data_IF_751740062767
#
_entry.id   IF_751740062767
#
_cell.length_a   1.000
_cell.length_b   1.000
_cell.length_c   1.000
_cell.angle_alpha   90.00
_cell.angle_beta   90.00
_cell.angle_gamma   90.00
#
_symmetry.space_group_name_H-M   'P 1'
#
loop_
_entity.id
_entity.type
_entity.pdbx_description
1 polymer ?
#
# COMPACT_ATOMS: atom_id res chain seq x y z
N UNK A 1 -11.53 -26.85 14.54
CA UNK A 1 -11.72 -26.79 12.94
C UNK A 1 -10.66 -27.94 12.54
N UNK A 2 -11.00 -28.99 11.37
CA UNK A 2 -10.44 -29.66 10.66
C UNK A 2 -9.38 -29.28 9.78
N UNK A 3 -8.37 -29.44 9.79
CA UNK A 3 -7.62 -29.46 8.63
C UNK A 3 -7.89 -28.58 7.37
N UNK A 4 -9.12 -29.38 6.52
CA UNK A 4 -9.85 -29.00 5.56
C UNK A 4 -10.39 -27.82 5.48
N UNK A 5 -11.33 -27.58 6.61
CA UNK A 5 -11.73 -26.52 7.02
C UNK A 5 -10.99 -25.26 6.35
N UNK A 6 -9.24 -24.94 7.51
CA UNK A 6 -8.77 -24.46 6.76
C UNK A 6 -7.94 -24.40 6.07
N UNK A 7 -8.00 -25.32 5.18
CA UNK A 7 -8.23 -25.31 3.64
C UNK A 7 -8.95 -24.27 2.28
N UNK A 8 -9.89 -25.00 2.82
CA UNK A 8 -11.44 -24.55 2.16
C UNK A 8 -11.54 -22.25 2.44
N UNK A 9 -10.81 -22.24 4.04
CA UNK A 9 -11.08 -20.88 3.96
C UNK A 9 -9.43 -20.22 3.73
N UNK A 10 -8.78 -20.68 3.72
CA UNK A 10 -7.19 -20.01 3.08
C UNK A 10 -7.70 -19.80 1.69
N UNK A 11 -8.74 -20.89 0.87
CA UNK A 11 -8.66 -20.68 -0.72
C UNK A 11 -9.88 -19.91 -1.10
N UNK A 12 -10.61 -19.61 -0.04
CA UNK A 12 -11.87 -18.57 -0.09
C UNK A 12 -11.15 -17.58 -0.04
N UNK A 13 -10.43 -17.20 1.04
CA UNK A 13 -9.67 -16.50 1.61
C UNK A 13 -8.80 -15.55 0.26
N UNK A 14 -7.54 -16.13 -0.22
CA UNK A 14 -7.35 -16.02 -1.52
C UNK A 14 -8.25 -15.48 -2.83
N UNK A 15 -9.06 -15.85 -2.65
CA UNK A 15 -10.20 -15.86 -3.88
C UNK A 15 -10.67 -14.34 -3.56
N UNK A 16 -11.37 -13.97 -2.95
CA UNK A 16 -11.58 -12.87 -1.74
C UNK A 16 -10.82 -11.94 -2.04
N UNK A 17 -9.27 -12.39 -1.37
CA UNK A 17 -8.49 -11.02 -1.39
C UNK A 17 -8.13 -10.62 -2.98
N UNK A 18 -7.68 -11.33 -3.96
CA UNK A 18 -7.25 -11.58 -5.47
C UNK A 18 -8.90 -10.63 -5.98
N UNK A 19 -10.08 -11.33 -5.88
CA UNK A 19 -11.42 -10.90 -5.99
C UNK A 19 -11.98 -9.58 -5.73
N UNK A 20 -11.51 -8.98 -4.36
CA UNK A 20 -11.68 -7.65 -3.84
C UNK A 20 -10.80 -6.63 -4.80
N UNK A 21 -11.16 -6.50 -5.93
CA UNK A 21 -11.00 -5.47 -6.76
C UNK A 21 -12.22 -4.94 -6.52
N UNK A 22 -12.50 -4.48 -5.42
CA UNK A 22 -13.96 -3.97 -5.44
C UNK A 22 -13.82 -2.60 -5.49
N UNK A 23 -12.79 -1.70 -5.56
CA UNK A 23 -12.70 -0.08 -6.13
C UNK A 23 -11.90 0.33 -7.19
N UNK A 24 -12.54 1.13 -7.83
CA UNK A 24 -12.09 1.57 -8.76
C UNK A 24 -11.32 3.39 -8.43
N UNK A 25 -10.49 3.29 -9.22
CA UNK A 25 -10.47 5.42 -8.82
C UNK A 25 -11.24 6.00 -10.57
N UNK A 26 -11.86 6.47 -10.18
CA UNK A 26 -12.12 7.93 -11.38
C UNK A 26 -11.86 9.18 -11.22
N UNK A 27 -10.40 9.36 -12.00
CA UNK A 27 -9.83 10.36 -11.84
C UNK A 27 -10.12 11.46 -12.71
N UNK A 28 -9.67 12.60 -12.49
CA UNK A 28 -9.84 13.63 -14.32
C UNK A 28 -11.05 14.07 -14.43
N UNK A 29 -12.50 14.06 -13.24
CA UNK A 29 -13.28 14.29 -13.33
C UNK A 29 -13.59 15.69 -13.52
N UNK A 30 -14.38 16.79 -14.02
CA UNK A 30 -14.49 18.26 -14.54
C UNK A 30 -14.96 18.06 -12.92
N UNK A 31 -15.05 19.54 -11.96
CA UNK A 31 -15.98 20.07 -11.13
C UNK A 31 -16.93 20.43 -11.82
N UNK A 32 -17.21 20.67 -13.11
CA UNK A 32 -18.72 20.52 -13.60
C UNK A 32 -19.60 19.45 -13.35
N UNK A 33 -19.03 18.52 -13.29
CA UNK A 33 -19.82 17.20 -13.24
C UNK A 33 -20.17 16.86 -11.74
N UNK A 34 -19.56 17.97 -10.55
CA UNK A 34 -19.49 17.22 -8.95
C UNK A 34 -21.52 17.81 -8.95
N UNK A 35 -21.75 16.67 -9.16
CA UNK A 35 -23.78 16.72 -8.43
C UNK A 35 -23.63 15.47 -7.47
N UNK A 36 -24.72 15.55 -7.18
CA UNK A 36 -25.28 14.21 -5.79
C UNK A 36 -24.43 12.92 -6.28
N UNK A 37 -24.36 12.51 -5.48
CA UNK A 37 -22.85 10.63 -5.66
C UNK A 37 -24.24 9.88 -6.62
N UNK A 38 -25.56 9.67 -6.29
CA UNK A 38 -26.06 8.95 -6.75
C UNK A 38 -26.10 9.12 -8.53
N UNK A 39 -26.49 10.33 -8.73
CA UNK A 39 -26.41 11.04 -10.10
C UNK A 39 -25.06 10.78 -11.02
N UNK A 40 -24.35 11.74 -10.35
CA UNK A 40 -22.97 11.15 -10.77
C UNK A 40 -22.85 9.55 -10.78
N UNK A 41 -22.78 8.61 -10.32
CA UNK A 41 -22.77 7.23 -10.79
C UNK A 41 -23.76 6.81 -11.20
N UNK A 42 -24.69 6.84 -11.97
CA UNK A 42 -25.52 6.80 -13.06
C UNK A 42 -24.83 7.82 -14.45
N UNK A 43 -24.66 8.88 -13.92
CA UNK A 43 -23.24 9.46 -15.53
C UNK A 43 -22.63 8.39 -15.61
N UNK A 44 -21.71 7.95 -14.59
CA UNK A 44 -20.57 7.43 -15.33
C UNK A 44 -21.00 5.69 -15.79
N UNK A 45 -22.05 5.48 -15.18
CA UNK A 45 -22.36 3.85 -15.99
C UNK A 45 -22.99 4.11 -17.35
N UNK A 46 -23.42 5.59 -17.14
CA UNK A 46 -24.05 5.77 -19.00
C UNK A 46 -22.52 5.88 -19.61
N UNK A 47 -21.41 7.00 -19.16
CA UNK A 47 -20.47 6.87 -20.12
C UNK A 47 -19.67 6.00 -20.10
N UNK A 48 -19.70 4.41 -19.13
CA UNK A 48 -19.14 3.08 -19.75
C UNK A 48 -20.31 2.52 -20.15
N UNK A 49 -21.28 3.00 -21.03
CA UNK A 49 -22.33 2.16 -21.31
C UNK A 49 -22.55 0.75 -21.10
N UNK A 50 -22.76 1.17 -19.42
CA UNK A 50 -23.56 -0.32 -19.04
C UNK A 50 -25.07 -0.33 -19.17
N UNK A 51 -25.33 -1.56 -19.64
CA UNK A 51 -26.86 -1.87 -19.97
C UNK A 51 -27.84 -1.56 -18.61
N UNK A 52 -26.86 -2.05 -17.28
CA UNK A 52 -27.88 -2.17 -16.34
C UNK A 52 -27.70 -0.44 -15.71
N UNK A 53 -27.91 0.65 -15.81
CA UNK A 53 -27.44 1.96 -15.31
C UNK A 53 -28.48 2.33 -14.25
N UNK A 54 -29.77 0.75 -13.98
CA UNK A 54 -30.82 1.50 -13.11
C UNK A 54 -30.16 0.60 -11.89
N UNK A 55 -29.63 -0.18 -11.84
CA UNK A 55 -28.79 -1.14 -11.01
C UNK A 55 -27.86 -0.75 -9.86
N UNK A 56 -27.81 0.21 -8.30
CA UNK A 56 -27.57 0.75 -7.95
C UNK A 56 -26.69 -0.13 -7.30
N UNK A 57 -26.73 -0.88 -7.11
CA UNK A 57 -25.27 -2.56 -6.96
C UNK A 57 -24.00 -2.16 -7.93
N UNK A 58 -24.74 -1.36 -9.16
CA UNK A 58 -23.22 -1.54 -10.04
C UNK A 58 -21.83 -0.60 -9.42
N UNK A 59 -22.35 0.56 -8.81
CA UNK A 59 -21.28 1.45 -8.51
C UNK A 59 -22.27 2.06 -6.58
N UNK A 60 -21.31 1.67 -6.16
CA UNK A 60 -21.23 1.91 -4.47
C UNK A 60 -20.30 2.69 -4.27
N UNK A 61 -20.57 3.28 -2.41
CA UNK A 61 -19.43 3.99 -1.66
C UNK A 61 -18.28 5.20 -2.76
N UNK A 62 -19.10 5.97 -3.24
CA UNK A 62 -18.36 7.12 -3.87
C UNK A 62 -17.65 7.62 -2.31
N UNK A 63 -16.05 8.24 -2.71
CA UNK A 63 -15.49 8.22 -1.97
C UNK A 63 -14.71 9.65 -2.40
N UNK A 64 -14.62 10.94 -2.30
CA UNK A 64 -13.79 11.95 -2.41
C UNK A 64 -12.27 11.46 -2.47
N UNK A 65 -11.42 11.31 -3.39
CA UNK A 65 -10.22 11.20 -3.55
C UNK A 65 -8.97 12.61 -3.35
N UNK A 66 -9.45 13.47 -3.64
CA UNK A 66 -9.08 14.64 -4.09
C UNK A 66 -9.40 15.52 -5.05
N UNK A 67 -9.17 17.13 -5.06
CA UNK A 67 -9.10 17.56 -6.11
C UNK A 67 -7.90 18.47 -6.82
N UNK A 68 -7.62 18.46 -8.25
CA UNK A 68 -6.58 19.32 -8.80
C UNK A 68 -7.02 19.98 -9.65
N UNK A 69 -6.74 21.47 -9.78
CA UNK A 69 -6.84 22.26 -10.76
C UNK A 69 -8.77 22.63 -11.18
N UNK A 70 -8.95 22.65 -11.97
CA UNK A 70 -10.19 22.03 -12.27
C UNK A 70 -11.32 20.63 -12.60
N UNK A 71 -10.07 19.59 -11.62
CA UNK A 71 -11.24 18.44 -11.72
C UNK A 71 -10.77 17.71 -10.60
N UNK A 72 -11.69 16.84 -10.23
CA UNK A 72 -11.24 16.07 -8.85
C UNK A 72 -11.44 14.08 -9.50
N UNK A 73 -10.99 13.36 -8.33
CA UNK A 73 -10.97 12.33 -8.24
C UNK A 73 -11.84 11.46 -7.39
N UNK A 74 -12.36 10.34 -7.66
CA UNK A 74 -13.88 9.58 -6.88
C UNK A 74 -13.25 8.31 -6.76
N UNK A 75 -13.16 7.51 -5.72
CA UNK A 75 -13.33 6.55 -5.44
C UNK A 75 -14.31 5.38 -5.29
N UNK A 76 -14.80 4.49 -5.73
CA UNK A 76 -15.88 3.66 -5.84
C UNK A 76 -15.83 2.33 -6.07
N UNK A 77 -16.88 2.19 -4.85
CA UNK A 77 -17.05 0.61 -5.45
C UNK A 77 -17.83 -0.02 -6.35
N UNK A 78 -17.45 -1.26 -7.02
CA UNK A 78 -18.19 -1.80 -8.31
C UNK A 78 -18.29 -3.39 -8.30
N UNK A 79 -19.52 -3.67 -8.33
CA UNK A 79 -19.94 -4.63 -8.91
C UNK A 79 -18.82 -5.68 -9.64
N UNK A 80 -18.85 -6.82 -9.41
CA UNK A 80 -18.23 -7.39 -10.28
C UNK A 80 -18.52 -7.93 -11.83
N UNK A 81 -20.23 -7.90 -11.89
CA UNK A 81 -20.67 -7.56 -13.10
C UNK A 81 -20.29 -6.33 -14.02
N UNK A 82 -20.11 -5.03 -13.59
CA UNK A 82 -19.70 -3.97 -13.89
C UNK A 82 -18.41 -4.24 -14.24
N UNK A 83 -17.20 -5.01 -13.44
CA UNK A 83 -16.66 -5.02 -14.13
C UNK A 83 -16.15 -5.80 -14.95
N UNK A 84 -16.39 -7.24 -14.96
CA UNK A 84 -16.28 -7.88 -16.09
C UNK A 84 -16.58 -7.02 -17.61
N UNK A 85 -18.07 -6.02 -17.60
CA UNK A 85 -18.21 -5.43 -18.52
C UNK A 85 -17.50 -4.04 -18.98
N UNK A 86 -17.02 -3.84 -18.10
CA UNK A 86 -15.69 -2.47 -18.23
C UNK A 86 -14.71 -3.01 -18.74
N UNK A 87 -13.84 -4.00 -18.07
CA UNK A 87 -13.00 -4.98 -18.72
C UNK A 87 -12.95 -5.07 -20.43
N UNK A 88 -14.77 -5.29 -20.85
CA UNK A 88 -14.50 -6.04 -22.34
C UNK A 88 -14.45 -4.89 -22.99
N UNK A 89 -15.81 -3.57 -22.54
CA UNK A 89 -15.54 -2.69 -23.15
C UNK A 89 -15.97 -2.15 -22.82
N UNK A 90 -16.13 -1.36 -21.54
CA UNK A 90 -15.84 0.16 -20.62
C UNK A 90 -14.52 0.49 -21.57
N UNK A 91 -13.37 0.35 -21.02
CA UNK A 91 -12.28 0.93 -21.05
C UNK A 91 -11.80 1.84 -22.66
N UNK A 92 -12.69 0.92 -23.77
CA UNK A 92 -12.83 1.04 -24.98
C UNK A 92 -13.49 2.63 -25.33
N UNK A 93 -14.34 2.22 -24.43
CA UNK A 93 -15.91 2.99 -24.82
C UNK A 93 -15.45 4.46 -24.39
N UNK A 94 -15.33 4.13 -22.73
CA UNK A 94 -14.38 5.41 -22.16
C UNK A 94 -13.33 6.25 -22.91
N UNK A 95 -12.33 5.52 -23.79
CA UNK A 95 -11.52 6.35 -24.25
C UNK A 95 -12.10 7.11 -25.74
N UNK A 96 -12.58 6.69 -26.31
CA UNK A 96 -13.38 7.08 -27.27
C UNK A 96 -14.58 8.35 -27.00
N UNK A 97 -15.35 8.40 -25.86
CA UNK A 97 -16.53 9.06 -25.39
C UNK A 97 -15.55 10.48 -24.72
N UNK A 98 -14.57 10.37 -24.41
CA UNK A 98 -13.85 11.41 -23.94
C UNK A 98 -12.88 12.15 -24.59
N UNK A 99 -12.81 11.74 -25.68
CA UNK A 99 -11.59 12.44 -26.35
C UNK A 99 -10.68 12.24 -25.41
N UNK A 100 -9.44 13.51 -26.19
CA UNK A 100 -8.39 13.65 -25.23
C UNK A 100 -8.75 14.75 -23.72
N UNK A 101 -9.73 15.53 -23.63
CA UNK A 101 -9.94 16.82 -22.80
C UNK A 101 -10.70 15.53 -22.07
N UNK A 102 -11.46 14.92 -21.39
CA UNK A 102 -12.66 14.34 -21.10
C UNK A 102 -12.43 13.65 -19.92
N UNK A 103 -13.45 13.20 -19.07
CA UNK A 103 -13.15 12.47 -17.88
C UNK A 103 -12.68 11.47 -17.95
N UNK A 104 -11.28 10.77 -17.57
CA UNK A 104 -10.32 9.24 -17.36
C UNK A 104 -10.90 8.72 -16.85
N UNK A 105 -11.61 7.34 -17.37
CA UNK A 105 -11.95 6.75 -15.95
C UNK A 105 -10.71 5.55 -15.90
N UNK A 106 -9.75 6.12 -15.28
CA UNK A 106 -8.78 5.51 -15.04
C UNK A 106 -8.70 3.99 -14.11
N UNK A 107 -9.17 2.95 -14.65
CA UNK A 107 -8.51 1.70 -13.64
C UNK A 107 -7.78 1.48 -12.86
N UNK A 108 -7.60 2.05 -11.45
CA UNK A 108 -7.08 2.10 -10.55
C UNK A 108 -7.24 0.33 -10.02
N UNK A 109 -6.79 -0.47 -11.06
CA UNK A 109 -7.12 -2.14 -10.45
C UNK A 109 -5.90 -1.47 -8.79
N UNK A 110 -6.50 -2.19 -7.82
CA UNK A 110 -5.98 -2.70 -6.27
C UNK A 110 -5.23 -3.58 -7.02
N UNK A 111 -3.85 -3.40 -7.76
CA UNK A 111 -3.30 -4.73 -7.73
C UNK A 111 -2.77 -4.90 -6.54
N UNK A 112 -3.01 -6.50 -5.32
CA UNK A 112 -3.14 -6.91 -4.44
C UNK A 112 -1.73 -6.19 -3.93
N UNK A 113 -1.64 -5.36 -2.70
CA UNK A 113 -1.07 -4.13 -2.52
C UNK A 113 0.17 -4.81 -2.71
N UNK A 114 1.04 -4.19 -3.76
CA UNK A 114 2.20 -4.44 -4.47
C UNK A 114 2.98 -4.42 -3.24
N UNK A 115 4.12 -5.80 -3.27
CA UNK A 115 5.29 -5.71 -2.13
C UNK A 115 6.00 -4.30 -1.53
N UNK A 116 6.27 -3.82 -2.87
CA UNK A 116 6.40 -2.06 -2.84
C UNK A 116 5.75 -1.20 -2.21
N UNK A 117 4.16 -1.39 -2.33
CA UNK A 117 3.22 -0.39 -1.59
C UNK A 117 3.35 -0.53 0.02
N UNK A 118 3.49 -2.00 -0.05
CA UNK A 118 3.40 -2.34 1.21
C UNK A 118 5.01 -2.07 2.33
N UNK A 119 6.18 -2.53 1.41
CA UNK A 119 6.83 -1.77 1.91
C UNK A 119 7.35 -0.45 2.36
N UNK A 120 6.26 0.93 1.47
CA UNK A 120 6.34 2.03 1.87
C UNK A 120 5.88 2.06 3.18
N UNK A 121 4.67 1.22 3.04
CA UNK A 121 3.88 1.51 4.51
C UNK A 121 4.64 0.67 5.91
N UNK A 122 5.51 -0.38 5.82
CA UNK A 122 6.42 -0.28 6.61
C UNK A 122 7.52 0.30 6.70
N UNK A 123 7.87 1.43 5.75
CA UNK A 123 8.83 2.27 6.20
C UNK A 123 8.41 3.64 6.89
N UNK A 124 7.13 4.12 6.83
CA UNK A 124 6.01 4.68 7.67
C UNK A 124 6.11 4.49 8.83
N UNK A 125 5.95 3.13 9.35
CA UNK A 125 5.30 2.55 10.43
C UNK A 125 6.51 2.77 11.45
N UNK A 126 8.09 1.76 10.51
CA UNK A 126 9.58 2.24 11.12
C UNK A 126 9.68 3.57 12.00
N UNK A 127 9.18 4.55 10.44
CA UNK A 127 9.69 6.62 10.70
C UNK A 127 8.94 6.62 12.29
N UNK A 128 7.58 6.75 11.72
CA UNK A 128 6.84 7.03 13.71
C UNK A 128 7.37 5.97 14.56
N UNK A 129 7.88 4.83 15.12
CA UNK A 129 8.54 3.94 15.98
C UNK A 129 9.76 4.99 16.17
N UNK A 130 10.82 5.24 15.40
CA UNK A 130 11.56 5.64 15.56
C UNK A 130 11.34 7.40 16.32
N UNK A 131 10.66 7.92 15.49
CA UNK A 131 9.91 9.07 16.05
C UNK A 131 9.83 9.19 17.20
N UNK A 132 9.22 8.19 17.96
CA UNK A 132 8.53 8.36 19.36
C UNK A 132 9.71 8.01 20.08
N UNK A 133 10.59 6.65 19.12
CA UNK A 133 11.73 6.63 20.72
C UNK A 133 12.17 7.93 21.01
N UNK A 134 12.69 8.66 19.73
CA UNK A 134 13.66 10.14 19.79
C UNK A 134 12.85 10.63 20.95
N UNK A 135 11.39 11.16 20.88
CA UNK A 135 10.89 11.94 21.88
C UNK A 135 10.74 11.84 23.04
N UNK A 136 10.58 9.75 23.11
CA UNK A 136 10.61 9.54 24.90
C UNK A 136 11.72 9.56 25.48
N UNK A 137 13.08 10.01 24.85
CA UNK A 137 14.54 10.42 25.08
C UNK A 137 14.55 12.01 25.30
N UNK A 138 13.53 12.59 25.09
CA UNK A 138 13.70 14.19 24.76
C UNK A 138 14.62 14.59 23.50
N UNK A 139 15.18 14.00 22.77
CA UNK A 139 16.35 14.11 21.83
C UNK A 139 14.89 14.23 20.19
N UNK A 140 16.02 15.61 19.10
CA UNK A 140 15.12 15.72 18.22
C UNK A 140 15.33 14.69 17.45
N UNK A 141 14.40 14.33 16.35
CA UNK A 141 14.12 12.85 15.29
C UNK A 141 15.55 13.52 14.36
N UNK A 142 15.99 12.14 13.95
CA UNK A 142 17.09 12.30 12.99
C UNK A 142 16.04 12.15 11.74
N UNK A 143 16.97 13.04 10.47
CA UNK A 143 15.98 13.29 9.04
C UNK A 143 16.16 11.85 8.71
N UNK A 144 14.71 11.53 8.01
CA UNK A 144 14.28 10.39 7.75
C UNK A 144 14.12 10.58 6.44
N UNK A 145 14.08 9.73 4.84
CA UNK A 145 13.40 10.24 3.69
C UNK A 145 12.73 8.70 3.06
N UNK A 146 12.14 8.87 2.52
CA UNK A 146 11.30 7.76 2.25
C UNK A 146 12.05 7.88 0.49
N UNK A 147 12.86 6.46 0.12
CA UNK A 147 13.20 6.71 -1.21
C UNK A 147 12.72 5.22 -1.39
N UNK A 148 12.07 5.63 -2.94
CA UNK A 148 11.27 4.38 -3.50
C UNK A 148 10.50 3.54 -2.29
N UNK A 149 11.15 2.12 -1.95
CA UNK A 149 10.56 1.05 -1.26
C UNK A 149 11.74 1.03 -0.18
N UNK A 150 12.78 1.61 0.02
CA UNK A 150 13.59 2.23 0.94
C UNK A 150 13.25 3.06 1.89
N UNK A 151 14.25 3.15 2.97
CA UNK A 151 14.00 4.12 4.26
C UNK A 151 15.88 4.65 4.11
N UNK A 152 15.99 6.18 3.77
CA UNK A 152 17.28 6.46 4.05
C UNK A 152 17.03 7.24 5.84
N UNK A 153 17.93 6.97 6.41
CA UNK A 153 18.25 8.06 7.51
C UNK A 153 19.39 8.53 7.76
N UNK A 154 19.24 9.86 7.54
CA UNK A 154 20.27 11.01 7.57
C UNK A 154 21.20 10.49 6.80
N UNK A 155 22.31 10.51 7.56
CA UNK A 155 23.90 10.17 6.48
C UNK A 155 24.17 8.88 7.30
N UNK A 156 23.51 7.93 7.63
CA UNK A 156 23.95 6.51 7.99
C UNK A 156 23.24 5.52 6.58
N UNK A 157 22.70 6.26 5.90
CA UNK A 157 22.33 5.18 4.38
C UNK A 157 20.96 4.90 4.55
N UNK A 158 21.51 3.97 3.32
CA UNK A 158 19.41 3.52 2.61
C UNK A 158 19.46 2.39 3.25
N UNK A 159 18.10 1.65 3.80
CA UNK A 159 17.85 0.42 4.70
C UNK A 159 16.51 -0.20 3.82
N UNK A 160 16.82 -1.24 3.88
CA UNK A 160 15.21 -2.00 3.55
C UNK A 160 14.58 -2.01 4.86
N UNK A 161 13.12 -1.81 4.70
CA UNK A 161 12.15 -1.22 5.73
C UNK A 161 12.45 -3.16 6.91
N UNK A 162 11.98 -3.78 6.04
CA UNK A 162 12.10 -5.34 6.82
C UNK A 162 13.30 -5.30 7.42
N UNK A 163 14.26 -5.35 6.98
CA UNK A 163 15.67 -5.40 7.34
C UNK A 163 15.90 -4.75 9.16
N UNK A 164 14.86 -3.12 8.84
CA UNK A 164 15.13 -2.07 10.03
C UNK A 164 14.21 -2.55 10.78
N UNK A 165 13.28 -3.10 10.66
CA UNK A 165 12.25 -3.56 11.63
C UNK A 165 12.70 -4.31 12.95
N UNK A 166 13.50 -5.38 12.18
CA UNK A 166 13.88 -6.43 12.43
C UNK A 166 15.21 -6.05 13.59
N UNK A 167 16.18 -5.30 13.08
CA UNK A 167 17.16 -5.07 13.58
C UNK A 167 16.74 -3.79 14.72
N UNK A 168 15.73 -2.73 14.81
CA UNK A 168 15.19 -2.04 15.47
C UNK A 168 14.63 -2.37 16.80
N UNK A 169 14.19 -4.08 16.28
CA UNK A 169 13.23 -4.68 17.36
C UNK A 169 11.80 -3.60 17.79
N UNK A 170 11.41 -3.14 16.50
CA UNK A 170 10.11 -2.58 16.30
C UNK A 170 8.82 -3.56 16.76
N UNK A 171 8.11 -3.21 17.87
CA UNK A 171 7.22 -4.16 18.04
C UNK A 171 5.73 -4.12 16.62
N UNK A 172 5.54 -4.49 16.54
CA UNK A 172 4.80 -5.17 15.20
C UNK A 172 2.98 -5.38 15.16
N UNK A 173 2.97 -5.17 16.80
CA UNK A 173 1.50 -5.57 17.46
C UNK A 173 0.38 -4.79 16.67
N UNK A 174 0.53 -3.88 16.21
CA UNK A 174 -0.14 -2.78 15.67
C UNK A 174 -0.56 -3.04 14.09
N UNK A 175 0.47 -3.77 13.73
CA UNK A 175 0.89 -3.92 12.13
C UNK A 175 -0.51 -4.50 11.15
N UNK A 176 -1.26 -4.45 10.45
CA UNK A 176 -1.82 -5.17 9.70
C UNK A 176 -2.08 -5.00 8.49
N UNK A 177 -0.32 -4.61 8.19
CA UNK A 177 -0.50 -5.47 6.42
C UNK A 177 -0.04 -6.73 6.31
N UNK A 178 0.57 -6.94 5.59
CA UNK A 178 1.27 -8.25 5.04
C UNK A 178 2.38 -8.64 6.56
N UNK A 179 2.38 -10.16 6.42
CA UNK A 179 3.74 -10.71 7.22
C UNK A 179 5.29 -10.24 7.10
N UNK A 180 6.32 -9.82 7.70
CA UNK A 180 7.29 -9.68 7.39
C UNK A 180 8.41 -10.86 6.21
N UNK A 181 7.75 -11.46 6.53
CA UNK A 181 8.24 -12.99 5.77
C UNK A 181 7.84 -12.54 4.04
N UNK A 182 6.42 -12.02 3.94
CA UNK A 182 6.10 -11.85 2.86
C UNK A 182 6.96 -10.81 2.43
N UNK A 183 7.17 -9.83 2.80
CA UNK A 183 7.76 -8.32 2.39
C UNK A 183 9.13 -8.70 1.88
N UNK A 184 10.08 -9.63 2.64
CA UNK A 184 11.44 -9.85 2.77
C UNK A 184 11.79 -10.32 0.95
N UNK A 185 13.06 -9.96 0.39
CA UNK A 185 13.12 -10.47 -0.80
C UNK A 185 13.66 -11.76 -0.62
N UNK A 186 13.47 -12.54 -1.65
CA UNK A 186 13.78 -14.07 -1.77
C UNK A 186 14.96 -14.49 -1.72
N UNK A 187 16.43 -13.45 -1.86
CA UNK A 187 17.52 -12.98 -1.81
C UNK A 187 17.80 -13.60 -0.60
N UNK A 188 17.27 -12.51 0.54
CA UNK A 188 17.91 -11.88 1.72
C UNK A 188 16.67 -13.85 2.43
N UNK A 189 15.80 -13.97 1.80
CA UNK A 189 15.06 -15.36 3.11
C UNK A 189 16.45 -16.42 2.62
N UNK A 190 16.99 -17.04 1.46
CA UNK A 190 17.79 -17.80 1.40
C UNK A 190 19.32 -17.40 2.31
N UNK A 191 19.47 -16.38 1.99
CA UNK A 191 20.67 -16.12 3.16
C UNK A 191 20.22 -15.92 4.89
N UNK A 192 19.15 -15.91 5.06
CA UNK A 192 18.40 -16.01 6.27
C UNK A 192 18.76 -17.56 7.06
N UNK A 193 18.29 -18.13 5.55
CA UNK A 193 18.45 -19.80 5.77
C UNK A 193 19.72 -20.40 6.16
N UNK A 194 20.71 -19.60 5.05
CA UNK A 194 21.43 -20.44 4.90
C UNK A 194 22.84 -20.22 6.41
N UNK A 195 22.34 -18.88 6.98
CA UNK A 195 23.19 -18.49 8.37
C UNK A 195 22.86 -19.08 9.28
N UNK A 196 21.69 -19.45 9.66
CA UNK A 196 20.94 -20.24 10.50
C UNK A 196 21.92 -21.53 10.62
N UNK A 197 22.66 -21.76 9.97
CA UNK A 197 23.22 -23.65 9.58
C UNK A 197 24.60 -23.48 10.49
N UNK A 198 25.51 -21.95 10.08
CA UNK A 198 26.91 -21.88 10.71
C UNK A 198 26.72 -20.61 11.65
N UNK A 199 27.41 -21.30 12.86
CA UNK A 199 28.25 -20.07 14.12
C UNK A 199 29.03 -18.88 13.33
N UNK A 200 29.00 -18.20 12.83
CA UNK A 200 29.54 -17.02 11.92
C UNK A 200 29.47 -15.87 12.99
N UNK A 201 31.03 -15.61 13.26
CA UNK A 201 31.45 -14.71 13.81
C UNK A 201 31.66 -12.94 13.64
N UNK A 202 30.64 -13.02 12.33
CA UNK A 202 30.41 -11.71 11.62
C UNK A 202 29.39 -11.02 13.02
N UNK A 203 28.60 -12.11 13.45
CA UNK A 203 27.61 -10.91 14.55
C UNK A 203 28.17 -10.27 16.03
N UNK A 204 29.90 -10.37 16.34
CA UNK A 204 30.14 -10.22 16.84
C UNK A 204 30.93 -8.91 16.65
N UNK A 205 30.99 -8.54 15.44
CA UNK A 205 31.47 -7.49 15.07
C UNK A 205 30.72 -6.04 15.07
N UNK A 206 29.86 -6.23 14.86
CA UNK A 206 27.86 -5.44 14.79
C UNK A 206 27.79 -4.84 16.25
N UNK A 207 27.41 -5.89 17.15
CA UNK A 207 27.68 -5.98 18.75
C UNK A 207 28.16 -4.02 19.30
N UNK A 208 29.56 -4.05 18.70
CA UNK A 208 30.45 -3.27 19.74
C UNK A 208 30.07 -1.45 18.84
N UNK A 209 29.34 -2.19 17.44
CA UNK A 209 28.83 -0.55 17.10
C UNK A 209 27.57 -0.08 17.71
N UNK A 210 26.73 -1.18 17.68
CA UNK A 210 25.58 -0.37 18.84
C UNK A 210 25.79 -0.15 20.28
N UNK A 211 27.52 -0.83 20.81
CA UNK A 211 27.76 -0.13 21.96
C UNK A 211 28.69 1.42 22.32
N UNK A 212 28.92 1.55 20.82
CA UNK A 212 29.30 2.95 20.32
C UNK A 212 28.72 4.07 20.07
N UNK A 213 27.07 3.92 20.06
CA UNK A 213 25.89 4.55 19.72
C UNK A 213 25.59 5.17 21.14
N UNK A 214 25.61 4.10 22.18
CA UNK A 214 25.21 4.63 23.87
C UNK A 214 26.46 5.37 24.29
N UNK A 215 27.74 5.48 23.76
CA UNK A 215 28.70 5.52 24.49
C UNK A 215 28.97 7.10 24.09
N UNK A 216 29.35 6.93 22.39
CA UNK A 216 29.57 8.03 21.76
C UNK A 216 29.20 9.96 21.89
N UNK A 217 27.75 9.53 22.93
CA UNK A 217 26.72 10.75 23.08
C UNK A 217 27.20 11.49 24.68
N UNK A 218 27.89 11.16 25.36
CA UNK A 218 28.17 11.20 26.65
C UNK A 218 29.62 12.08 27.06
N UNK A 219 30.25 12.24 25.44
CA UNK A 219 31.61 13.21 25.76
C UNK A 219 31.38 14.59 24.91
N UNK A 220 30.25 14.85 24.95
CA UNK A 220 30.38 16.05 23.51
C UNK A 220 29.01 16.77 24.67
N UNK A 221 29.25 17.13 25.72
CA UNK A 221 28.64 18.26 26.26
C UNK A 221 29.39 18.62 27.38
#
# INVERSE_FOLDING_TARGET
MSEDQKKIERFANVVHNRVLMDQIRVINLPIRMKKEYNQLMKDLLEIARYEEKENEGAMTWPILIGKTGSTFGLRVKVSYAFWEHFKREGKNTCLRTTGLKGPRLGLCKRSALSRKIEKIFVCSFAMNAIRRRYEAKGKQPVFMQLRKDQLKIGERGVYDPVILVERLNIDLSEWKGLSMDKLLDEKLLEEKKGSASANNPAKKRMHEDECAVEEGQLTLA
#
